data_IF_504856453774
#
_entry.id   IF_504856453774
#
_cell.length_a   1.000
_cell.length_b   1.000
_cell.length_c   1.000
_cell.angle_alpha   90.00
_cell.angle_beta   90.00
_cell.angle_gamma   90.00
#
_symmetry.space_group_name_H-M   'P 1'
#
loop_
_entity.id
_entity.type
_entity.pdbx_description
1 polymer ?
#
# COMPACT_ATOMS: atom_id res chain seq x y z
N UNK A 1 0.17 -26.35 -39.56
CA UNK A 1 -0.77 -25.25 -39.27
C UNK A 1 -1.35 -25.64 -38.12
N UNK A 2 -0.73 -25.81 -36.55
CA UNK A 2 -1.48 -26.01 -34.98
C UNK A 2 -1.37 -24.90 -34.19
N UNK A 3 -1.93 -23.97 -33.83
CA UNK A 3 -2.25 -22.63 -32.84
C UNK A 3 -2.74 -23.56 -31.88
N UNK A 4 -1.88 -23.61 -30.94
CA UNK A 4 -1.85 -23.90 -29.66
C UNK A 4 -2.53 -22.64 -28.71
N UNK A 5 -4.01 -22.90 -28.73
CA UNK A 5 -4.64 -22.30 -27.57
C UNK A 5 -4.04 -22.70 -26.28
N UNK A 6 -3.09 -22.03 -25.47
CA UNK A 6 -2.91 -22.00 -24.32
C UNK A 6 -4.05 -21.20 -23.57
N UNK A 7 -4.59 -21.92 -22.90
CA UNK A 7 -6.10 -21.96 -22.33
C UNK A 7 -5.19 -21.15 -20.83
N UNK A 8 -5.00 -19.54 -20.37
CA UNK A 8 -4.75 -18.88 -19.70
C UNK A 8 -4.98 -19.44 -18.50
N UNK A 9 -4.20 -20.36 -17.61
CA UNK A 9 -4.75 -20.49 -15.86
C UNK A 9 -4.12 -19.08 -14.99
N UNK A 10 -5.02 -18.91 -14.49
CA UNK A 10 -4.71 -18.00 -13.56
C UNK A 10 -3.14 -17.59 -12.68
N UNK A 11 -2.15 -17.33 -12.58
CA UNK A 11 -1.24 -17.37 -12.33
C UNK A 11 -1.36 -17.19 -10.86
N UNK A 12 -1.13 -18.22 -10.38
CA UNK A 12 -1.16 -17.74 -8.72
C UNK A 12 -0.07 -17.68 -8.25
N UNK A 13 -0.52 -16.34 -7.09
CA UNK A 13 0.94 -15.76 -6.32
C UNK A 13 1.34 -16.44 -5.85
N UNK A 14 2.98 -16.36 -6.00
CA UNK A 14 3.81 -17.44 -5.44
C UNK A 14 4.12 -16.84 -3.51
N UNK A 15 4.32 -17.89 -3.26
CA UNK A 15 4.19 -17.84 -1.95
C UNK A 15 4.62 -16.42 -0.79
N UNK A 16 5.66 -15.76 -1.41
CA UNK A 16 5.95 -14.81 -1.16
C UNK A 16 5.30 -13.85 -1.29
N UNK A 17 4.83 -13.54 -2.72
CA UNK A 17 3.63 -12.67 -2.94
C UNK A 17 2.24 -12.77 -2.05
N UNK A 18 1.70 -14.01 -2.56
CA UNK A 18 0.71 -14.29 -1.38
C UNK A 18 0.85 -13.69 0.04
N UNK A 19 1.67 -14.38 0.98
CA UNK A 19 2.11 -13.84 1.96
C UNK A 19 1.73 -12.10 2.43
N UNK A 20 2.89 -11.30 1.08
CA UNK A 20 3.28 -10.15 1.34
C UNK A 20 1.35 -9.20 1.24
N UNK A 21 0.74 -10.21 0.13
CA UNK A 21 -0.45 -9.54 -0.07
C UNK A 21 -1.76 -9.46 0.98
N UNK A 22 -1.42 -11.27 1.71
CA UNK A 22 -2.49 -11.20 2.76
C UNK A 22 -2.12 -10.62 4.06
N UNK A 23 -0.72 -9.87 4.18
CA UNK A 23 -0.02 -9.23 5.45
C UNK A 23 -0.36 -8.24 5.72
N UNK A 24 -0.29 -7.07 4.11
CA UNK A 24 -1.20 -5.74 4.08
C UNK A 24 -2.66 -6.12 3.74
N UNK A 25 -3.75 -6.95 3.19
CA UNK A 25 -4.61 -6.95 3.88
C UNK A 25 -5.16 -7.16 5.11
N UNK A 26 -4.33 -7.99 6.00
CA UNK A 26 -4.67 -7.96 7.37
C UNK A 26 -4.33 -6.95 8.26
N UNK A 27 -3.17 -6.06 7.94
CA UNK A 27 -2.57 -5.03 9.15
C UNK A 27 -2.79 -3.53 8.67
N UNK A 28 -3.22 -3.54 7.43
CA UNK A 28 -3.12 -1.92 6.76
C UNK A 28 -4.50 -1.43 6.96
N UNK A 29 -5.17 -0.63 7.43
CA UNK A 29 -6.45 -0.24 7.77
C UNK A 29 -7.15 0.72 6.97
N UNK A 30 -7.88 1.52 6.34
CA UNK A 30 -8.48 2.18 6.08
C UNK A 30 -7.99 3.34 6.22
N UNK A 31 -7.29 4.32 5.34
CA UNK A 31 -6.47 5.51 6.16
C UNK A 31 -5.27 5.33 6.42
N UNK A 32 -4.62 4.31 6.39
CA UNK A 32 -3.56 3.63 6.91
C UNK A 32 -2.36 3.73 5.55
N UNK A 33 -1.54 3.47 5.69
CA UNK A 33 -0.11 3.93 4.47
C UNK A 33 0.80 2.91 5.31
N UNK A 34 1.58 2.45 4.87
CA UNK A 34 2.62 1.62 4.87
C UNK A 34 4.10 1.72 4.29
N UNK A 35 5.14 1.82 4.46
CA UNK A 35 6.23 1.80 3.28
C UNK A 35 6.30 0.43 3.01
N UNK A 36 6.80 0.17 2.07
CA UNK A 36 7.50 -0.98 1.13
C UNK A 36 8.53 -2.07 2.21
N UNK A 37 9.54 -1.48 2.90
CA UNK A 37 10.16 -1.62 3.90
C UNK A 37 9.58 -2.09 5.02
N UNK A 38 8.28 -1.69 5.55
CA UNK A 38 7.51 -2.43 6.79
C UNK A 38 7.11 -3.19 6.65
N UNK A 39 6.55 -3.09 5.23
CA UNK A 39 5.40 -4.37 4.64
C UNK A 39 5.99 -5.52 4.61
N UNK A 40 7.79 -5.33 3.67
CA UNK A 40 8.35 -6.12 3.96
C UNK A 40 9.31 -7.11 5.37
N UNK A 41 9.07 -6.22 6.17
CA UNK A 41 9.65 -6.98 7.62
C UNK A 41 7.92 -7.21 8.10
N UNK A 42 7.20 -6.81 8.28
CA UNK A 42 5.77 -7.27 8.51
C UNK A 42 5.06 -8.71 7.66
N UNK A 43 6.09 -9.13 6.58
CA UNK A 43 6.02 -10.09 6.14
C UNK A 43 6.73 -10.93 6.42
N UNK A 44 8.11 -10.98 7.03
CA UNK A 44 8.93 -11.70 7.50
C UNK A 44 10.29 -11.66 6.91
N UNK A 45 10.36 -10.42 5.65
CA UNK A 45 11.34 -10.69 5.12
C UNK A 45 11.76 -9.07 5.17
N UNK A 46 12.42 -8.54 6.13
CA UNK A 46 13.00 -7.12 6.25
C UNK A 46 13.78 -6.34 5.12
N UNK A 47 14.74 -7.44 4.30
CA UNK A 47 15.36 -7.45 3.61
C UNK A 47 14.69 -6.97 1.51
N UNK A 48 13.34 -7.50 1.70
CA UNK A 48 12.81 -7.78 0.46
C UNK A 48 11.64 -6.76 0.10
N UNK A 49 11.97 -5.40 0.51
CA UNK A 49 11.07 -4.03 -0.01
C UNK A 49 11.18 -3.79 -1.70
N UNK A 50 12.67 -4.26 -2.37
CA UNK A 50 11.94 -4.47 -4.00
C UNK A 50 11.37 -5.46 -4.22
N UNK A 51 11.13 -6.94 -3.32
CA UNK A 51 10.43 -7.85 -4.10
C UNK A 51 9.39 -7.60 -3.57
N UNK A 52 8.80 -6.95 -2.76
CA UNK A 52 7.33 -6.24 -2.32
C UNK A 52 6.84 -5.51 -3.46
N UNK A 53 7.26 -4.55 -3.90
CA UNK A 53 7.66 -3.74 -5.52
C UNK A 53 6.73 -5.14 -6.47
N UNK A 54 7.41 -6.01 -6.92
CA UNK A 54 7.32 -6.83 -7.48
C UNK A 54 5.37 -7.43 -7.73
N UNK A 55 5.81 -8.15 -5.88
CA UNK A 55 4.50 -8.76 -5.77
C UNK A 55 3.04 -7.40 -5.40
N UNK A 56 3.17 -6.50 -5.64
CA UNK A 56 2.40 -4.94 -5.63
C UNK A 56 1.74 -4.86 -7.13
N UNK A 57 2.60 -4.83 -8.44
CA UNK A 57 2.48 -5.15 -9.51
C UNK A 57 1.51 -6.29 -9.72
N UNK A 58 1.67 -7.56 -9.10
CA UNK A 58 1.52 -8.66 -9.97
C UNK A 58 -0.25 -9.12 -8.57
N UNK A 59 -0.60 -8.23 -8.07
CA UNK A 59 -1.75 -7.93 -7.10
C UNK A 59 -3.20 -7.95 -8.65
N UNK A 60 -3.81 -9.54 -8.15
CA UNK A 60 -4.64 -9.77 -9.15
C UNK A 60 -6.57 -8.86 -9.05
N UNK A 61 -6.21 -8.54 -7.20
CA UNK A 61 -7.91 -7.63 -7.12
C UNK A 61 -7.21 -6.30 -6.53
N UNK A 62 -6.54 -5.28 -7.60
CA UNK A 62 -6.66 -4.36 -7.04
C UNK A 62 -7.40 -3.51 -6.07
N UNK A 63 -7.33 -2.30 -5.36
CA UNK A 63 -8.56 -1.96 -4.38
C UNK A 63 -8.89 -2.57 -3.39
N UNK A 64 -9.59 -4.17 -3.38
CA UNK A 64 -9.55 -4.88 -2.36
C UNK A 64 -8.51 -5.61 -1.54
N UNK A 65 -7.61 -5.52 -2.20
CA UNK A 65 -6.11 -5.86 -1.70
C UNK A 65 -5.70 -4.39 -1.68
N UNK A 66 -5.22 -3.67 -0.61
CA UNK A 66 -4.92 -2.29 -1.16
C UNK A 66 -3.54 -2.06 -0.63
N UNK A 67 -3.43 -2.33 -2.36
CA UNK A 67 -1.96 -2.00 -2.58
C UNK A 67 -1.53 -0.70 -3.45
N UNK A 68 -2.39 0.71 -3.26
CA UNK A 68 -2.21 1.69 -3.24
C UNK A 68 -1.90 2.34 -1.45
N UNK A 69 -2.24 1.60 -0.97
CA UNK A 69 -1.64 2.14 0.81
C UNK A 69 -0.04 2.02 1.02
N UNK A 70 0.93 1.19 0.05
CA UNK A 70 1.93 0.86 0.16
C UNK A 70 2.89 1.93 -0.66
N UNK A 71 3.62 2.87 0.31
CA UNK A 71 3.99 4.04 -0.61
C UNK A 71 6.05 4.26 -0.29
N UNK A 72 6.44 4.35 -0.70
CA UNK A 72 7.68 5.59 -0.55
C UNK A 72 8.53 5.19 0.91
N UNK A 73 9.60 5.32 1.46
CA UNK A 73 9.86 5.52 2.44
C UNK A 73 10.08 7.16 3.27
N UNK A 74 10.45 7.46 1.58
CA UNK A 74 10.42 9.10 1.74
C UNK A 74 9.41 9.77 1.64
N UNK A 75 8.21 8.83 2.01
CA UNK A 75 6.53 9.95 1.89
C UNK A 75 6.02 9.93 0.48
N UNK A 76 7.09 9.95 -0.43
CA UNK A 76 6.16 10.03 -1.95
C UNK A 76 5.83 8.79 -2.50
N UNK A 77 4.52 9.25 -3.02
CA UNK A 77 3.11 7.78 -3.14
C UNK A 77 3.89 7.13 -3.65
N UNK A 78 5.06 6.70 -4.90
CA UNK A 78 5.50 6.04 -5.80
C UNK A 78 4.22 5.42 -6.80
N UNK A 79 4.84 4.07 -7.39
CA UNK A 79 4.17 3.67 -8.44
C UNK A 79 2.92 2.95 -8.19
N UNK A 80 2.15 2.71 -9.26
CA UNK A 80 0.81 2.17 -9.13
C UNK A 80 0.67 1.88 -10.17
N UNK A 81 -0.12 0.00 -10.91
CA UNK A 81 -0.22 -0.11 -11.54
C UNK A 81 -1.90 0.33 -12.63
N UNK A 82 -2.70 1.04 -11.52
CA UNK A 82 -3.60 1.98 -12.32
C UNK A 82 -3.29 3.28 -12.85
N UNK A 83 -2.20 3.51 -12.51
CA UNK A 83 -1.69 4.81 -12.88
C UNK A 83 -0.96 6.22 -11.29
N UNK A 84 0.02 6.80 -11.38
CA UNK A 84 -0.20 7.49 -9.89
C UNK A 84 -0.72 8.46 -9.64
N UNK A 85 -1.91 8.95 -10.43
CA UNK A 85 -2.93 9.99 -10.56
C UNK A 85 -4.33 9.08 -9.26
N UNK A 86 -4.33 8.07 -9.92
CA UNK A 86 -5.52 7.27 -9.45
C UNK A 86 -4.76 6.85 -7.77
N UNK A 87 -3.82 6.39 -7.72
CA UNK A 87 -2.78 6.17 -6.28
C UNK A 87 -3.46 7.40 -5.13
N UNK A 88 -2.69 8.91 -5.88
CA UNK A 88 -2.64 9.93 -5.35
C UNK A 88 -4.50 10.21 -5.20
N UNK A 89 -5.37 10.02 -5.77
CA UNK A 89 -6.99 10.13 -5.62
C UNK A 89 -6.96 9.64 -4.53
N UNK A 90 -7.06 7.89 -3.99
CA UNK A 90 -7.01 7.06 -3.55
C UNK A 90 -6.94 7.46 -2.10
N UNK A 91 -5.66 7.49 -1.98
CA UNK A 91 -5.06 7.69 -0.82
C UNK A 91 -5.67 9.04 0.07
N UNK A 92 -5.99 9.77 -0.98
CA UNK A 92 -6.47 11.26 -0.74
C UNK A 92 -8.27 11.39 -0.29
N UNK A 93 -8.82 10.43 -1.14
CA UNK A 93 -10.37 9.77 -0.70
C UNK A 93 -10.31 9.02 0.75
N UNK A 94 -9.06 8.52 1.05
CA UNK A 94 -8.96 7.52 2.67
C UNK A 94 -8.49 8.86 3.77
N UNK A 95 -7.62 9.91 3.19
CA UNK A 95 -7.70 10.59 4.25
C UNK A 95 -6.59 10.75 4.59
N UNK A 96 -5.48 9.60 4.14
CA UNK A 96 -3.93 9.54 4.33
C UNK A 96 -2.92 10.58 3.61
N UNK A 97 -3.56 11.16 2.87
CA UNK A 97 -2.47 12.47 1.92
C UNK A 97 -2.87 13.89 2.45
N UNK A 98 -4.39 13.93 2.79
CA UNK A 98 -4.71 14.81 3.78
C UNK A 98 -3.73 14.98 5.06
N UNK A 99 -3.96 14.26 5.68
CA UNK A 99 -3.03 14.46 6.94
C UNK A 99 -1.35 14.70 6.76
N UNK A 100 -1.38 14.32 5.60
CA UNK A 100 0.14 14.82 5.27
C UNK A 100 0.64 16.10 5.06
N UNK A 101 -0.26 16.37 4.08
CA UNK A 101 -0.59 18.13 4.06
C UNK A 101 -0.74 18.84 4.76
N UNK A 102 -1.35 18.09 5.82
CA UNK A 102 -1.73 19.25 6.87
C UNK A 102 -0.83 19.17 7.63
N UNK A 103 0.10 18.30 7.95
CA UNK A 103 1.81 18.31 8.26
C UNK A 103 2.46 18.95 7.91
N UNK A 104 2.63 19.14 6.23
CA UNK A 104 3.71 20.06 5.75
C UNK A 104 3.46 21.18 5.43
N UNK A 105 2.31 21.78 5.62
CA UNK A 105 2.19 23.53 5.30
C UNK A 105 0.69 23.73 6.72
N UNK A 106 1.18 24.95 7.19
CA UNK A 106 0.42 25.69 8.39
C UNK A 106 -0.64 26.03 7.38
N UNK A 107 -1.55 25.71 7.23
CA UNK A 107 -3.25 26.32 7.39
C UNK A 107 -4.27 25.48 7.60
N UNK A 108 -4.80 25.75 8.67
CA UNK A 108 -5.79 25.12 9.27
C UNK A 108 -7.03 25.30 8.66
N UNK A 109 -7.97 23.94 7.89
CA UNK A 109 -9.14 24.06 7.58
C UNK A 109 -9.48 22.42 8.33
N UNK A 110 -10.69 23.20 8.93
CA UNK A 110 -11.66 22.63 10.15
C UNK A 110 -11.83 21.06 10.16
N UNK A 111 -12.02 20.67 11.38
CA UNK A 111 -12.33 19.52 11.88
C UNK A 111 -13.24 18.46 11.13
N UNK A 112 -12.46 17.03 10.66
CA UNK A 112 -14.10 16.12 10.81
C UNK A 112 -13.29 15.47 11.82
N UNK A 113 -14.46 15.51 12.86
CA UNK A 113 -14.45 14.71 14.02
C UNK A 113 -13.72 13.23 14.09
N UNK A 114 -13.25 12.59 14.50
CA UNK A 114 -12.99 11.17 14.55
C UNK A 114 -13.87 10.71 16.01
N UNK A 115 -14.15 9.56 16.47
CA UNK A 115 -14.54 8.89 17.85
C UNK A 115 -12.85 8.63 17.78
N UNK A 116 -12.95 8.99 19.44
CA UNK A 116 -11.37 8.26 19.84
C UNK A 116 -11.45 6.47 20.37
N UNK A 117 -10.31 6.17 20.12
CA UNK A 117 -10.41 4.56 20.40
C UNK A 117 -10.28 3.29 19.18
N UNK A 118 -8.99 3.63 19.06
CA UNK A 118 -8.35 2.88 18.26
C UNK A 118 -6.44 2.93 18.05
N UNK A 119 -5.70 2.06 18.51
CA UNK A 119 -4.10 2.39 18.19
C UNK A 119 -3.89 2.93 17.02
N UNK A 120 -3.55 4.30 16.78
CA UNK A 120 -2.78 4.44 15.76
C UNK A 120 -1.45 4.19 15.28
N UNK A 121 -1.18 3.02 14.20
CA UNK A 121 -0.36 2.92 13.81
C UNK A 121 0.52 3.69 12.72
N UNK A 122 0.62 4.51 13.60
CA UNK A 122 1.38 5.55 12.79
C UNK A 122 2.96 4.98 12.57
N UNK A 123 2.86 4.15 11.55
CA UNK A 123 4.29 4.12 11.27
C UNK A 123 5.41 5.39 10.44
N UNK A 124 5.35 5.67 11.39
CA UNK A 124 6.34 7.32 11.35
C UNK A 124 7.69 7.17 12.20
N UNK A 125 8.99 6.46 11.59
CA UNK A 125 10.37 6.98 11.96
C UNK A 125 11.16 5.70 12.35
N UNK A 126 11.78 4.93 11.76
CA UNK A 126 13.23 4.32 12.36
C UNK A 126 14.05 5.29 11.72
N UNK A 127 15.09 6.02 12.52
CA UNK A 127 15.90 6.54 12.69
C UNK A 127 17.22 5.79 13.27
N UNK A 128 17.94 5.20 12.99
CA UNK A 128 19.41 4.91 13.79
C UNK A 128 20.31 4.83 12.17
#
# INVERSE_FOLDING_TARGET
>A
MGLGCSTGRPRTPNAFTGQVLRKLLTAVQFGEVVSYQQLAALAGHPRASRAVGGAMRSNPVPILVPCHRVVCSSGAVGNYTGGPAVKEWLLTHEGSLAGRLARAGGTRLARASQPAGRSRVCVVGARE
#
